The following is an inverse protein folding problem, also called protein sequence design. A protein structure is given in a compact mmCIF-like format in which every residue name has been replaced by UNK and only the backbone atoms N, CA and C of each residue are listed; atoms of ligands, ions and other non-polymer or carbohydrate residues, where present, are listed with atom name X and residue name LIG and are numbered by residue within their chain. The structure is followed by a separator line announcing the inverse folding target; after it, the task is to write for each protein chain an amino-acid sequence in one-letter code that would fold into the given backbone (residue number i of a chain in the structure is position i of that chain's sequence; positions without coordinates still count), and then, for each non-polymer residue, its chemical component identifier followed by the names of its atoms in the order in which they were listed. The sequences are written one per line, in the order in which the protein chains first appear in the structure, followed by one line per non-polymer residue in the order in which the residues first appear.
data_IF_921137673604
#
_entry.id   IF_921137673604
#
_cell.length_a   1.000
_cell.length_b   1.000
_cell.length_c   1.000
_cell.angle_alpha   90.00
_cell.angle_beta   90.00
_cell.angle_gamma   90.00
#
_symmetry.space_group_name_H-M   'P 1'
#
loop_
_entity.id
_entity.type
_entity.pdbx_description
1 polymer ?
#
# COMPACT_ATOMS: atom_id res chain seq x y z
N UNK A 1 -10.49 3.48 -3.55
CA UNK A 1 -10.28 2.69 -2.40
C UNK A 1 -8.55 2.27 -2.81
N UNK A 2 -8.42 2.58 -3.82
CA UNK A 2 -6.69 2.59 -4.04
C UNK A 2 -5.50 4.18 -3.41
N UNK A 3 -6.26 4.97 -4.00
CA UNK A 3 -5.91 6.21 -3.14
C UNK A 3 -6.09 6.22 -1.66
N UNK A 4 -7.20 5.97 -0.66
CA UNK A 4 -6.83 6.17 0.42
C UNK A 4 -6.04 4.66 1.14
N UNK A 5 -5.25 4.04 0.08
CA UNK A 5 -4.47 2.54 0.51
C UNK A 5 -2.91 3.25 0.72
N UNK A 6 -3.02 4.25 -0.56
CA UNK A 6 -1.81 4.98 -1.04
C UNK A 6 -1.91 6.19 0.38
N UNK A 7 -2.55 6.86 0.67
CA UNK A 7 -2.55 7.86 2.01
C UNK A 7 -2.50 7.16 3.17
N UNK A 8 -2.75 6.51 3.68
CA UNK A 8 -2.93 5.39 4.60
C UNK A 8 -1.44 5.00 4.84
N UNK A 9 -0.59 4.02 3.66
CA UNK A 9 0.31 3.58 4.01
C UNK A 9 1.46 5.02 4.00
N UNK A 10 1.55 6.19 3.17
CA UNK A 10 1.65 7.43 3.54
C UNK A 10 2.53 7.78 5.03
N UNK A 11 0.80 7.98 5.68
CA UNK A 11 0.33 8.76 6.74
C UNK A 11 1.28 7.39 8.02
N UNK A 12 2.25 6.12 7.35
CA UNK A 12 2.19 5.32 8.60
C UNK A 12 3.90 5.70 8.59
N UNK A 13 4.46 6.05 6.87
CA UNK A 13 5.72 6.19 6.66
C UNK A 13 6.70 7.01 7.65
N UNK A 14 6.14 7.38 8.66
CA UNK A 14 6.97 8.32 9.51
C UNK A 14 8.20 7.75 10.01
N UNK A 15 8.25 6.08 9.79
CA UNK A 15 8.84 5.21 10.60
C UNK A 15 9.36 4.71 9.03
N UNK A 16 9.22 4.97 7.81
CA UNK A 16 10.42 4.19 6.81
C UNK A 16 10.09 2.59 6.71
N UNK A 17 9.04 2.25 7.67
CA UNK A 17 8.62 0.53 7.31
C UNK A 17 7.71 0.28 6.84
N UNK A 18 7.34 -1.26 6.25
CA UNK A 18 6.18 -1.79 6.25
C UNK A 18 4.87 -1.80 6.74
N UNK A 19 3.68 -1.64 6.55
CA UNK A 19 2.76 -1.72 7.23
C UNK A 19 2.24 -3.25 7.36
N UNK A 20 1.85 -3.63 8.57
CA UNK A 20 1.23 -4.77 8.52
C UNK A 20 0.00 -4.87 8.08
N UNK A 21 -0.67 -5.70 7.10
CA UNK A 21 -2.04 -6.24 6.62
C UNK A 21 -2.81 -5.79 7.51
N UNK A 22 -2.68 -6.28 8.29
CA UNK A 22 -4.24 -6.39 9.51
C UNK A 22 -4.37 -4.54 10.20
N UNK A 23 -3.36 -4.39 10.21
CA UNK A 23 -3.27 -2.89 10.90
C UNK A 23 -3.47 -1.83 9.86
N UNK A 24 -3.31 -2.13 8.47
CA UNK A 24 -4.01 -1.37 7.18
C UNK A 24 -5.51 -1.60 6.85
N UNK A 25 -5.64 -3.07 7.12
CA UNK A 25 -7.45 -2.83 7.37
C UNK A 25 -8.26 -2.54 8.42
N UNK A 26 -7.17 -2.39 9.51
CA UNK A 26 -7.81 -1.91 10.77
C UNK A 26 -8.39 -0.25 10.72
N UNK A 27 -7.47 0.44 10.52
CA UNK A 27 -6.99 1.62 9.32
C UNK A 27 -8.06 2.13 9.15
N UNK A 28 -8.31 1.28 7.65
CA UNK A 28 -9.51 1.57 6.04
C UNK A 28 -10.60 1.01 6.55
N UNK A 29 -10.78 0.43 8.38
CA UNK A 29 -12.46 -0.21 8.40
C UNK A 29 -12.56 -1.22 6.89
N UNK A 30 -11.88 -2.11 6.31
CA UNK A 30 -11.88 -2.94 5.17
C UNK A 30 -11.23 -4.22 5.85
N UNK A 31 -12.53 -5.39 5.31
CA UNK A 31 -11.80 -6.58 5.32
C UNK A 31 -11.25 -7.14 4.48
N UNK A 32 -10.19 -8.18 5.41
CA UNK A 32 -8.79 -8.59 4.79
C UNK A 32 -8.83 -8.90 3.23
N UNK A 33 -9.89 -9.67 2.77
CA UNK A 33 -10.15 -10.05 1.65
C UNK A 33 -9.81 -9.04 0.37
N UNK A 34 -10.90 -7.63 1.03
CA UNK A 34 -11.56 -6.76 -0.12
C UNK A 34 -9.09 -5.88 0.24
N UNK A 35 -8.98 -6.04 0.94
CA UNK A 35 -7.92 -5.55 1.08
C UNK A 35 -6.56 -6.45 -0.21
N UNK A 36 -6.34 -7.91 0.24
CA UNK A 36 -5.50 -8.26 -0.57
C UNK A 36 -6.06 -8.00 -1.74
N UNK A 37 -7.38 -8.17 -2.53
CA UNK A 37 -7.72 -7.99 -3.93
C UNK A 37 -7.66 -6.78 -4.10
N UNK A 38 -7.61 -5.78 -3.70
CA UNK A 38 -7.19 -4.24 -3.79
C UNK A 38 -5.57 -4.12 -4.13
N UNK A 39 -4.80 -4.60 -3.17
CA UNK A 39 -3.50 -5.06 -2.97
C UNK A 39 -2.83 -5.21 -4.18
N UNK A 40 -3.57 -6.27 -4.56
CA UNK A 40 -2.85 -7.48 -5.91
C UNK A 40 -3.28 -6.57 -7.45
N UNK A 41 -3.96 -5.67 -7.29
CA UNK A 41 -3.85 -5.03 -8.46
C UNK A 41 -3.48 -3.47 -8.46
N UNK A 42 -2.50 -2.81 -7.37
CA UNK A 42 -1.98 -2.21 -7.04
C UNK A 42 -0.30 -2.29 -7.15
N UNK A 43 -0.05 -4.13 -7.05
CA UNK A 43 1.26 -4.67 -7.00
C UNK A 43 2.10 -4.28 -8.69
N UNK A 44 2.94 -4.91 -9.12
CA UNK A 44 4.18 -5.12 -10.02
C UNK A 44 3.69 -5.97 -10.46
N UNK A 45 3.16 -7.15 -9.80
CA UNK A 45 2.76 -8.35 -10.58
C UNK A 45 2.01 -8.51 -11.21
N UNK A 46 2.34 -9.00 -12.50
CA UNK A 46 1.07 -9.02 -13.83
C UNK A 46 -0.30 -9.83 -13.46
N UNK A 47 -1.13 -8.63 -14.36
CA UNK A 47 -2.38 -9.08 -13.90
C UNK A 47 -2.66 -8.94 -15.27
N UNK A 48 -2.97 -10.28 -16.01
CA UNK A 48 -3.10 -10.44 -17.33
C UNK A 48 -2.35 -9.96 -18.70
N UNK A 49 -1.28 -10.18 -18.12
CA UNK A 49 0.37 -9.99 -19.00
C UNK A 49 0.67 -8.82 -18.97
N UNK A 50 0.32 -7.64 -18.53
CA UNK A 50 0.64 -6.16 -18.32
C UNK A 50 0.99 -6.46 -16.66
N UNK A 51 2.32 -5.30 -16.83
CA UNK A 51 2.70 -5.56 -15.11
C UNK A 51 1.33 -4.16 -14.56
N UNK A 52 1.49 -4.52 -13.15
CA UNK A 52 0.83 -3.69 -12.56
C UNK A 52 1.79 -2.57 -12.48
N UNK A 53 0.44 -1.58 -12.04
CA UNK A 53 0.88 -0.33 -11.49
C UNK A 53 2.14 -0.03 -10.48
N UNK A 54 2.28 -0.92 -10.02
CA UNK A 54 3.63 -1.21 -9.24
C UNK A 54 3.35 0.18 -7.98
N UNK A 55 2.41 0.35 -7.56
CA UNK A 55 2.16 1.48 -6.38
C UNK A 55 2.64 0.55 -4.98
N UNK A 56 2.35 -0.34 -4.70
CA UNK A 56 2.82 -0.68 -3.41
C UNK A 56 3.72 -2.15 -3.45
N UNK A 57 4.33 -2.71 -2.44
CA UNK A 57 5.36 -4.23 -2.59
C UNK A 57 4.33 -4.47 -1.45
N UNK A 58 4.17 -5.83 -1.56
CA UNK A 58 3.50 -6.46 -0.54
C UNK A 58 4.74 -7.51 -0.30
N UNK A 59 4.96 -7.91 0.69
CA UNK A 59 6.15 -9.20 0.75
C UNK A 59 5.53 -9.92 2.36
N UNK A 60 5.86 -11.12 2.80
CA UNK A 60 5.34 -11.95 3.46
C UNK A 60 7.07 -12.02 4.71
N UNK A 61 6.91 -11.84 5.74
CA UNK A 61 8.15 -11.50 6.96
C UNK A 61 7.50 -12.51 8.21
N UNK A 62 8.47 -13.26 8.19
CA UNK A 62 7.50 -13.80 10.00
C UNK A 62 6.65 -14.55 9.85
N UNK A 63 5.68 -14.83 8.63
CA UNK A 63 4.50 -15.19 8.30
C UNK A 63 3.29 -13.88 8.47
N UNK A 64 4.07 -12.99 8.42
CA UNK A 64 3.45 -11.50 8.40
C UNK A 64 3.11 -11.00 7.31
N UNK A 65 1.99 -10.88 6.75
CA UNK A 65 1.76 -9.93 5.46
C UNK A 65 2.26 -8.15 5.88
N UNK A 66 3.44 -7.78 5.20
CA UNK A 66 3.32 -6.49 5.37
C UNK A 66 3.39 -6.03 3.94
N UNK A 67 2.53 -4.94 3.86
CA UNK A 67 2.75 -3.55 2.51
C UNK A 67 3.28 -2.65 2.89
N UNK A 68 4.56 -2.35 1.86
CA UNK A 68 5.08 -0.87 2.01
C UNK A 68 4.69 -0.33 0.51
N UNK A 69 4.95 1.38 0.90
CA UNK A 69 4.87 1.78 -0.48
C UNK A 69 5.91 2.60 -1.41
N UNK A 70 5.69 2.09 -2.66
CA UNK A 70 6.77 2.35 -3.67
C UNK A 70 7.35 4.02 -3.76
N UNK A 71 8.03 4.60 -4.64
CA UNK A 71 8.54 5.66 -5.24
C UNK A 71 7.34 6.24 -6.10
N UNK A 72 6.81 4.79 -6.96
CA UNK A 72 6.01 5.30 -7.44
C UNK A 72 4.53 5.37 -6.90
N UNK A 73 4.38 4.41 -6.00
CA UNK A 73 2.88 5.13 -5.16
C UNK A 73 3.11 6.24 -4.47
N UNK A 74 3.70 6.88 -3.79
CA UNK A 74 4.68 8.37 -3.72
C UNK A 74 4.08 9.59 -4.66
N UNK A 75 4.18 9.34 -5.74
CA UNK A 75 4.45 10.35 -6.61
C UNK A 75 2.76 10.09 -6.88
N UNK A 76 1.77 9.65 -6.53
CA UNK A 76 0.27 9.87 -6.78
C UNK A 76 -0.24 10.98 -4.98
N UNK A 77 0.36 10.89 -4.88
CA UNK A 77 0.21 11.94 -3.78
C UNK A 77 0.32 13.50 -3.81
N UNK A 78 -0.27 14.20 -3.73
CA UNK A 78 0.81 15.74 -3.87
C UNK A 78 1.62 15.75 -3.17
N UNK A 79 2.71 16.41 -3.50
CA UNK A 79 4.21 17.27 -3.10
C UNK A 79 3.58 17.34 -1.55
N UNK A 80 3.84 17.13 -0.96
CA UNK A 80 3.61 17.31 0.74
C UNK A 80 3.82 18.80 0.88
N UNK A 81 3.13 19.84 1.08
CA UNK A 81 3.35 21.16 1.33
C UNK A 81 3.71 20.70 3.03
N UNK A 82 4.76 20.67 3.01
CA UNK A 82 5.65 20.21 4.19
C UNK A 82 5.28 21.39 4.88
N UNK A 83 4.77 21.34 6.16
CA UNK A 83 3.94 21.94 7.13
C UNK A 83 4.82 21.57 8.08
N UNK A 84 5.55 23.15 8.17
CA UNK A 84 6.29 23.83 9.54
C UNK A 84 6.77 22.71 10.53
#
# INVERSE_FOLDING_TARGET
MALAIVQALAQEEGAAAPVSLPRLAKRLGASASRLLRELASMGEAPLGGQPGPGWVQVSQQDGRWLVALTARGRALLPPDHQKQ
#
